data_IF_386574351532
#
_entry.id   IF_386574351532
#
_cell.length_a   1.000
_cell.length_b   1.000
_cell.length_c   1.000
_cell.angle_alpha   90.00
_cell.angle_beta   90.00
_cell.angle_gamma   90.00
#
_symmetry.space_group_name_H-M   'P 1'
#
loop_
_entity.id
_entity.type
_entity.pdbx_description
1 polymer ?
#
# COMPACT_ATOMS: atom_id res chain seq x y z
N UNK A 1 2.31 -17.48 13.86
CA UNK A 1 2.12 -18.48 12.79
C UNK A 1 0.97 -18.91 12.75
N UNK A 2 0.67 -19.38 11.28
CA UNK A 2 -0.50 -20.12 10.50
C UNK A 2 -1.24 -21.47 12.08
N UNK A 3 -2.10 -21.54 12.11
CA UNK A 3 -2.31 -22.88 12.97
C UNK A 3 -2.41 -23.89 12.01
N UNK A 4 -1.40 -25.03 12.91
CA UNK A 4 -0.89 -25.90 12.51
C UNK A 4 -2.16 -26.97 13.23
N UNK A 5 -2.75 -27.73 12.22
CA UNK A 5 -3.80 -28.77 12.67
C UNK A 5 -3.49 -30.02 11.94
N UNK A 6 -4.19 -30.75 12.86
CA UNK A 6 -3.84 -32.73 12.46
C UNK A 6 -4.78 -32.76 10.62
N UNK A 7 -3.85 -33.69 9.84
CA UNK A 7 -4.57 -33.75 8.46
C UNK A 7 -6.02 -34.14 8.38
N UNK A 8 -6.78 -33.68 7.73
CA UNK A 8 -8.74 -34.36 7.98
C UNK A 8 -8.97 -33.73 9.15
N UNK A 9 -8.38 -32.87 9.92
CA UNK A 9 -9.39 -32.41 10.73
C UNK A 9 -10.54 -31.79 10.25
N UNK A 10 -12.30 -31.91 10.76
CA UNK A 10 -13.41 -31.54 9.97
C UNK A 10 -13.36 -30.07 10.24
N UNK A 11 -12.66 -29.20 11.36
CA UNK A 11 -12.17 -28.00 11.73
C UNK A 11 -12.02 -27.37 10.12
N UNK A 12 -11.05 -27.88 9.35
CA UNK A 12 -10.33 -27.35 8.38
C UNK A 12 -11.15 -26.56 6.98
N UNK A 13 -12.01 -27.68 6.64
CA UNK A 13 -12.66 -27.25 6.16
C UNK A 13 -13.66 -26.00 6.28
N UNK A 14 -14.43 -26.05 7.17
CA UNK A 14 -15.20 -24.91 8.16
C UNK A 14 -13.79 -23.92 8.03
N UNK A 15 -13.17 -24.03 8.36
CA UNK A 15 -12.11 -22.48 8.67
C UNK A 15 -11.35 -21.70 7.45
N UNK A 16 -11.73 -22.93 6.41
CA UNK A 16 -11.31 -22.26 5.10
C UNK A 16 -12.55 -21.65 4.32
N UNK A 17 -13.67 -21.88 4.72
CA UNK A 17 -14.60 -21.32 4.50
C UNK A 17 -14.83 -19.51 5.05
N UNK A 18 -14.24 -19.78 6.39
CA UNK A 18 -14.42 -18.50 6.65
C UNK A 18 -13.15 -17.40 6.82
N UNK A 19 -12.66 -17.97 5.41
CA UNK A 19 -11.07 -17.29 5.51
C UNK A 19 -10.50 -17.33 6.07
N UNK A 20 -10.32 -18.44 7.11
CA UNK A 20 -8.99 -18.51 8.12
C UNK A 20 -8.32 -19.61 7.61
N UNK A 21 -6.71 -18.64 7.18
CA UNK A 21 -5.96 -19.96 7.05
C UNK A 21 -5.45 -20.62 7.86
N UNK A 22 -5.43 -22.45 8.18
CA UNK A 22 -4.70 -23.05 8.95
C UNK A 22 -3.96 -24.09 7.65
N UNK A 23 -2.82 -24.65 8.75
CA UNK A 23 -2.11 -25.78 7.87
C UNK A 23 -2.26 -26.86 8.52
N UNK A 24 -2.05 -27.93 7.44
CA UNK A 24 -2.39 -28.66 7.84
C UNK A 24 -0.82 -29.51 8.19
N UNK A 25 -0.54 -30.65 8.62
CA UNK A 25 0.38 -31.16 8.75
C UNK A 25 1.40 -31.39 7.93
N UNK A 26 1.04 -31.83 6.28
CA UNK A 26 1.98 -31.96 4.97
C UNK A 26 2.28 -31.04 4.86
N UNK A 27 1.64 -30.06 5.06
CA UNK A 27 2.24 -28.16 4.47
C UNK A 27 3.34 -28.06 5.53
N UNK A 28 3.12 -28.33 6.83
CA UNK A 28 3.62 -27.47 7.89
C UNK A 28 4.87 -28.39 7.78
N UNK A 29 5.43 -29.52 7.47
CA UNK A 29 6.64 -30.03 7.11
C UNK A 29 7.37 -29.86 6.27
N UNK A 30 6.93 -29.21 5.18
CA UNK A 30 7.63 -28.50 3.82
C UNK A 30 8.02 -27.04 4.14
N UNK A 31 7.70 -26.70 5.37
CA UNK A 31 8.04 -25.08 5.28
C UNK A 31 9.11 -24.86 6.37
N UNK A 32 10.40 -24.56 6.18
CA UNK A 32 11.58 -23.89 6.73
C UNK A 32 11.30 -22.83 6.91
N UNK A 33 11.33 -21.97 7.83
CA UNK A 33 10.81 -20.93 7.89
C UNK A 33 11.99 -19.43 7.50
N UNK A 34 12.35 -19.39 6.00
CA UNK A 34 12.91 -18.20 5.80
C UNK A 34 12.19 -16.62 5.83
N UNK A 35 12.88 -15.62 6.41
CA UNK A 35 12.49 -14.47 6.38
C UNK A 35 11.81 -14.03 5.04
N UNK A 36 10.54 -13.44 5.22
CA UNK A 36 9.83 -12.54 4.08
C UNK A 36 10.90 -11.58 3.43
N UNK A 37 11.38 -11.52 2.15
CA UNK A 37 11.65 -10.48 1.70
C UNK A 37 10.77 -9.39 1.50
N UNK A 38 11.15 -8.37 1.85
CA UNK A 38 9.78 -6.85 1.42
C UNK A 38 10.91 -5.96 0.67
N UNK A 39 10.50 -5.61 -0.08
CA UNK A 39 11.10 -4.47 -1.02
C UNK A 39 9.69 -3.09 -0.96
N UNK A 40 10.87 -1.85 -0.54
CA UNK A 40 10.15 -0.78 -0.21
C UNK A 40 10.54 0.41 -1.17
N UNK A 41 9.70 0.61 -2.11
CA UNK A 41 10.60 1.98 -3.75
C UNK A 41 9.74 3.29 -2.14
N UNK A 42 10.46 3.89 -1.80
CA UNK A 42 10.28 4.95 -1.07
C UNK A 42 10.61 6.64 -2.05
N UNK A 43 9.24 6.58 -2.44
CA UNK A 43 9.01 8.23 -3.50
C UNK A 43 9.05 9.09 -2.58
N UNK A 44 8.20 9.05 -1.23
CA UNK A 44 7.92 10.05 -0.15
C UNK A 44 9.17 11.33 -0.12
N UNK A 45 8.82 12.59 0.19
CA UNK A 45 9.68 13.30 0.31
C UNK A 45 11.02 13.25 1.83
N UNK A 46 10.25 13.28 2.69
CA UNK A 46 10.32 12.54 4.20
C UNK A 46 10.18 11.01 4.42
N UNK A 47 11.38 10.46 3.99
CA UNK A 47 12.15 9.27 4.18
C UNK A 47 11.81 8.95 5.34
N UNK A 48 12.74 9.17 6.32
CA UNK A 48 12.58 8.59 7.36
C UNK A 48 11.47 8.86 8.17
N UNK A 49 10.48 9.64 7.75
CA UNK A 49 8.88 9.65 8.29
C UNK A 49 8.57 8.12 7.86
N UNK A 50 8.11 8.27 6.21
CA UNK A 50 7.42 7.08 5.70
C UNK A 50 8.24 5.57 6.09
N UNK A 51 9.47 5.40 5.86
CA UNK A 51 10.25 4.52 6.78
C UNK A 51 9.32 3.81 7.91
N UNK A 52 10.09 4.92 8.90
CA UNK A 52 8.86 4.53 10.32
C UNK A 52 7.52 4.02 10.24
N UNK A 53 6.88 4.93 9.39
CA UNK A 53 5.51 4.62 9.37
C UNK A 53 5.05 3.30 8.81
N UNK A 54 5.58 2.77 7.63
CA UNK A 54 5.53 1.83 6.90
C UNK A 54 5.90 0.50 7.86
N UNK A 55 7.34 0.35 8.45
CA UNK A 55 8.13 -0.22 9.44
C UNK A 55 6.86 -0.87 10.64
N UNK A 56 5.97 0.22 11.67
CA UNK A 56 5.54 -0.04 12.23
C UNK A 56 4.23 -0.58 12.04
N UNK A 57 3.59 -0.78 10.61
CA UNK A 57 2.33 -1.57 10.28
C UNK A 57 3.12 -2.79 9.62
N UNK A 58 4.32 -2.70 9.06
CA UNK A 58 4.75 -4.25 9.35
C UNK A 58 5.51 -5.03 10.19
N UNK A 59 5.76 -4.73 11.15
CA UNK A 59 6.16 -5.63 12.11
C UNK A 59 4.94 -5.92 12.98
N UNK A 60 3.82 -5.51 12.38
CA UNK A 60 2.21 -6.08 13.02
C UNK A 60 2.34 -7.66 12.97
N UNK A 61 3.29 -8.58 12.64
CA UNK A 61 2.79 -9.54 12.06
C UNK A 61 3.53 -10.63 13.14
N UNK A 62 3.77 -12.05 13.27
CA UNK A 62 4.63 -13.24 13.53
C UNK A 62 5.14 -13.79 13.36
N UNK A 63 5.16 -13.19 11.45
CA UNK A 63 6.18 -13.42 10.28
C UNK A 63 7.71 -12.67 10.70
N UNK A 64 8.78 -13.71 10.15
CA UNK A 64 9.75 -12.72 9.67
C UNK A 64 9.79 -12.10 8.41
N UNK A 65 10.43 -10.71 8.83
CA UNK A 65 10.43 -9.79 7.71
C UNK A 65 11.44 -9.34 7.38
N UNK A 66 12.54 -9.41 6.01
CA UNK A 66 13.74 -8.60 5.83
C UNK A 66 13.11 -7.44 4.98
N UNK A 67 13.28 -6.54 5.59
CA UNK A 67 13.25 -4.83 4.66
C UNK A 67 13.81 -4.94 3.91
N UNK A 68 13.91 -4.31 2.20
CA UNK A 68 15.20 -3.58 1.94
C UNK A 68 14.59 -2.39 1.15
N UNK A 69 15.13 -0.99 1.08
CA UNK A 69 14.70 0.07 0.67
C UNK A 69 14.90 0.52 -0.54
N UNK A 70 14.49 0.79 -1.87
CA UNK A 70 14.80 0.94 -2.78
C UNK A 70 14.70 2.43 -3.23
N UNK A 71 15.66 3.15 -4.10
CA UNK A 71 15.80 4.71 -4.29
C UNK A 71 15.96 4.44 -6.06
N UNK A 72 15.15 5.77 -6.40
CA UNK A 72 15.72 5.59 -7.91
C UNK A 72 17.09 5.99 -7.73
N UNK A 73 17.68 5.50 -9.27
CA UNK A 73 18.60 6.68 -9.21
C UNK A 73 18.72 7.92 -10.26
N UNK A 74 17.67 7.87 -10.61
CA UNK A 74 17.16 9.35 -12.01
C UNK A 74 16.67 10.28 -11.30
N UNK A 75 16.44 10.26 -9.13
CA UNK A 75 16.17 11.09 -8.69
C UNK A 75 16.87 10.83 -7.13
N UNK A 76 17.11 12.35 -7.17
CA UNK A 76 18.08 12.70 -5.87
C UNK A 76 17.00 12.97 -4.92
N UNK A 77 16.77 12.73 -3.56
CA UNK A 77 16.17 13.27 -2.87
C UNK A 77 16.71 14.79 -1.41
N UNK A 78 15.99 15.60 -1.92
CA UNK A 78 16.38 16.99 -1.25
C UNK A 78 16.07 17.61 0.17
N UNK A 79 15.23 16.33 0.93
CA UNK A 79 15.21 16.18 2.60
C UNK A 79 15.17 15.22 3.02
N UNK A 80 16.47 14.15 2.46
CA UNK A 80 16.76 13.31 3.57
C UNK A 80 18.50 13.17 3.27
N UNK A 81 19.14 12.92 4.61
CA UNK A 81 20.72 13.57 4.32
C UNK A 81 21.00 12.17 3.75
N UNK A 82 22.46 12.78 2.88
CA UNK A 82 23.02 11.97 1.83
C UNK A 82 23.27 10.43 2.20
N UNK A 83 24.20 10.68 3.77
CA UNK A 83 24.59 9.55 4.74
C UNK A 83 23.68 8.60 4.88
N UNK A 84 22.74 8.93 5.25
CA UNK A 84 21.40 7.91 5.44
C UNK A 84 21.00 7.24 4.25
N UNK A 85 20.88 7.87 2.78
CA UNK A 85 20.26 7.32 1.51
C UNK A 85 21.83 6.49 1.03
N UNK A 86 22.85 6.75 1.52
CA UNK A 86 24.09 5.70 1.38
C UNK A 86 24.01 4.42 2.47
N UNK A 87 23.58 4.63 3.43
CA UNK A 87 23.47 3.51 4.63
C UNK A 87 22.41 2.61 4.09
N UNK A 88 21.19 3.05 3.98
CA UNK A 88 20.24 2.28 4.03
C UNK A 88 19.27 1.86 2.88
N UNK A 89 19.46 2.82 1.39
CA UNK A 89 18.65 2.34 0.33
C UNK A 89 19.95 1.95 -0.24
N UNK A 90 19.65 0.94 -1.28
CA UNK A 90 20.17 0.30 -2.46
C UNK A 90 19.16 0.83 -4.03
N UNK A 91 19.83 1.15 -4.98
CA UNK A 91 18.98 1.65 -6.58
C UNK A 91 18.88 0.58 -6.93
N UNK A 92 18.16 0.41 -7.93
CA UNK A 92 17.11 -0.43 -8.37
C UNK A 92 18.03 -1.57 -9.06
N UNK A 93 19.33 -1.04 -10.40
CA UNK A 93 19.87 -1.71 -10.65
C UNK A 93 20.71 -2.82 -9.49
N UNK A 94 20.80 -2.23 -8.22
CA UNK A 94 21.55 -3.28 -7.53
C UNK A 94 20.79 -4.58 -6.64
N UNK A 95 19.42 -4.04 -6.75
CA UNK A 95 18.02 -5.27 -6.35
C UNK A 95 17.63 -5.72 -7.80
N UNK A 96 18.01 -5.53 -9.28
CA UNK A 96 17.27 -5.95 -10.02
C UNK A 96 17.11 -7.62 -10.49
N UNK A 97 18.55 -8.04 -10.26
CA UNK A 97 18.69 -9.09 -9.76
C UNK A 97 18.15 -10.70 -8.86
N UNK A 98 17.33 -9.83 -7.58
CA UNK A 98 16.84 -10.47 -6.75
C UNK A 98 15.33 -10.30 -6.13
N UNK A 99 14.73 -11.46 -6.28
CA UNK A 99 13.43 -11.44 -6.01
C UNK A 99 13.16 -10.96 -4.67
N UNK A 100 11.27 -11.05 -4.91
CA UNK A 100 10.92 -10.53 -2.79
C UNK A 100 9.85 -11.12 -3.01
N UNK A 101 8.92 -11.41 -1.82
CA UNK A 101 7.72 -11.92 -1.53
C UNK A 101 6.39 -10.74 -1.58
N UNK A 102 7.18 -9.72 -1.07
CA UNK A 102 6.27 -8.43 -1.72
C UNK A 102 7.27 -7.08 -1.44
N UNK A 103 6.51 -5.82 -2.45
CA UNK A 103 6.98 -4.70 -2.46
C UNK A 103 5.92 -4.12 -2.10
N UNK A 104 6.26 -2.71 -1.49
CA UNK A 104 5.65 -0.99 -1.22
C UNK A 104 5.88 -0.38 -2.06
N UNK A 105 5.16 0.42 -3.20
CA UNK A 105 5.84 1.36 -3.72
C UNK A 105 5.15 2.52 -3.04
N UNK A 106 5.78 3.86 -2.66
CA UNK A 106 4.79 4.95 -1.87
C UNK A 106 4.28 6.29 -2.78
N UNK A 107 3.41 6.58 -2.32
CA UNK A 107 3.11 7.64 -2.80
C UNK A 107 4.38 8.71 -2.93
N UNK A 108 4.01 9.34 -4.29
CA UNK A 108 5.27 10.73 -4.50
C UNK A 108 4.48 12.06 -4.93
N UNK A 109 4.78 13.45 -4.60
CA UNK A 109 4.41 14.82 -4.50
C UNK A 109 4.22 15.32 -6.26
N UNK A 110 3.56 14.35 -7.05
CA UNK A 110 4.16 14.79 -8.24
C UNK A 110 2.57 14.57 -9.12
N UNK A 111 1.97 14.68 -8.64
CA UNK A 111 0.35 14.08 -8.55
C UNK A 111 -0.43 15.17 -9.90
N UNK A 112 0.33 16.20 -9.70
CA UNK A 112 -0.44 17.23 -10.67
C UNK A 112 0.55 17.76 -12.03
N UNK A 113 1.33 16.57 -12.08
CA UNK A 113 2.23 15.96 -13.60
C UNK A 113 1.67 15.38 -14.20
N UNK A 114 1.36 15.00 -15.70
CA UNK A 114 1.43 14.17 -16.45
C UNK A 114 2.16 13.11 -15.97
N UNK A 115 1.91 11.87 -16.27
CA UNK A 115 2.96 10.59 -16.18
C UNK A 115 4.63 10.89 -16.31
N UNK A 116 4.31 11.02 -17.75
CA UNK A 116 5.44 11.50 -19.02
C UNK A 116 6.35 12.50 -18.69
N UNK A 117 6.08 13.71 -17.58
CA UNK A 117 6.51 14.59 -17.58
C UNK A 117 7.15 14.32 -16.23
N UNK A 118 6.98 13.63 -15.55
CA UNK A 118 7.65 12.84 -14.31
C UNK A 118 8.79 13.11 -14.60
N UNK A 119 10.19 13.11 -14.25
CA UNK A 119 11.58 12.50 -14.86
C UNK A 119 12.08 11.66 -14.32
N UNK A 120 11.68 10.66 -13.84
CA UNK A 120 12.27 9.47 -13.73
C UNK A 120 10.81 8.60 -13.90
N UNK A 121 10.45 8.89 -14.75
CA UNK A 121 9.17 7.86 -15.23
C UNK A 121 9.68 6.85 -16.17
N UNK A 122 10.45 6.88 -17.10
CA UNK A 122 11.16 5.80 -17.38
C UNK A 122 11.77 4.94 -16.86
N UNK A 123 12.60 5.09 -15.42
CA UNK A 123 13.04 4.20 -14.74
C UNK A 123 11.43 3.61 -13.71
N UNK A 124 10.65 4.18 -13.54
CA UNK A 124 9.65 3.44 -12.61
C UNK A 124 8.59 2.48 -13.57
N UNK A 125 8.59 2.87 -15.14
CA UNK A 125 8.11 2.05 -16.21
C UNK A 125 8.91 0.73 -15.82
N UNK A 126 10.09 0.86 -15.57
CA UNK A 126 11.27 -0.53 -15.51
C UNK A 126 10.95 -1.55 -14.58
N UNK A 127 11.17 -0.47 -13.28
CA UNK A 127 10.43 -0.87 -12.18
C UNK A 127 9.48 -1.69 -12.35
N UNK A 128 8.28 -0.73 -12.18
CA UNK A 128 6.57 -1.27 -12.62
C UNK A 128 6.50 -2.87 -13.74
N UNK A 129 7.37 -3.10 -14.45
CA UNK A 129 7.41 -3.83 -15.48
C UNK A 129 8.15 -5.53 -14.84
N UNK A 130 9.28 -5.04 -14.08
CA UNK A 130 10.09 -5.35 -13.86
C UNK A 130 9.30 -6.35 -11.93
N UNK A 131 8.54 -5.38 -11.22
CA UNK A 131 7.86 -6.25 -10.17
C UNK A 131 6.87 -7.03 -10.51
N UNK A 132 6.42 -7.12 -11.87
CA UNK A 132 5.39 -8.56 -12.02
C UNK A 132 6.09 -9.56 -12.49
N UNK A 133 7.06 -9.61 -12.28
CA UNK A 133 8.23 -10.67 -12.67
C UNK A 133 9.17 -11.48 -11.47
N UNK A 134 9.45 -10.57 -10.64
CA UNK A 134 10.35 -10.70 -9.56
C UNK A 134 9.80 -10.58 -8.20
N UNK A 135 8.42 -10.17 -8.12
CA UNK A 135 7.62 -9.64 -6.83
C UNK A 135 6.64 -10.58 -6.87
N UNK A 136 6.52 -11.66 -5.81
CA UNK A 136 4.97 -11.98 -5.53
C UNK A 136 3.33 -11.36 -5.25
N UNK A 137 3.54 -10.18 -4.29
CA UNK A 137 2.52 -9.18 -4.41
C UNK A 137 3.04 -7.90 -3.95
N UNK A 138 2.17 -6.64 -4.69
CA UNK A 138 2.60 -5.24 -4.67
C UNK A 138 1.77 -4.69 -4.02
N UNK A 139 1.63 -3.73 -3.40
CA UNK A 139 1.41 -2.65 -2.96
C UNK A 139 1.24 -1.41 -3.33
N UNK A 140 0.45 -0.91 -3.88
CA UNK A 140 1.06 0.73 -4.28
C UNK A 140 0.25 1.55 -3.78
N UNK A 141 0.89 2.46 -3.48
CA UNK A 141 -0.17 3.96 -2.46
C UNK A 141 -0.22 5.05 -3.05
N UNK A 142 -1.14 5.66 -2.96
CA UNK A 142 -1.31 6.93 -3.09
C UNK A 142 -1.35 7.61 -5.16
N UNK A 143 -0.35 8.54 -4.89
CA UNK A 143 0.35 8.75 -6.36
C UNK A 143 0.75 7.29 -7.15
N UNK A 144 1.40 6.49 -6.58
CA UNK A 144 2.25 5.30 -7.25
C UNK A 144 1.16 3.77 -7.69
N UNK A 145 -0.08 4.17 -6.95
CA UNK A 145 -1.96 3.56 -7.11
C UNK A 145 -1.92 3.85 -8.64
N UNK A 146 -2.42 5.48 -8.94
CA UNK A 146 -2.67 5.81 -10.12
C UNK A 146 -1.71 5.79 -11.02
N UNK A 147 -0.08 5.62 -10.92
CA UNK A 147 1.07 5.44 -11.80
C UNK A 147 1.11 4.34 -12.35
N UNK A 148 0.40 2.92 -11.64
CA UNK A 148 0.57 1.44 -11.52
C UNK A 148 -0.50 1.62 -12.60
N UNK A 149 -2.43 1.71 -12.41
CA UNK A 149 -2.69 1.79 -12.59
C UNK A 149 -2.70 2.22 -14.09
N UNK A 150 -2.14 3.28 -14.22
CA UNK A 150 -2.33 4.02 -15.74
C UNK A 150 -1.17 3.09 -16.60
N UNK A 151 0.29 2.85 -16.03
CA UNK A 151 1.05 2.48 -16.84
C UNK A 151 0.27 0.48 -16.96
N UNK A 152 0.00 -0.32 -16.43
CA UNK A 152 -0.04 -1.44 -16.37
C UNK A 152 -1.82 -1.88 -17.08
N UNK A 153 -2.60 -0.66 -17.11
CA UNK A 153 -4.18 -1.04 -17.41
C UNK A 153 -4.74 0.19 -18.23
N UNK A 154 -3.98 1.52 -18.58
CA UNK A 154 -4.59 2.27 -19.22
C UNK A 154 -5.27 2.75 -18.52
N UNK A 155 -5.51 3.16 -17.25
CA UNK A 155 -6.75 3.89 -16.53
C UNK A 155 -5.97 5.18 -15.93
N UNK A 156 -6.82 6.57 -16.78
CA UNK A 156 -6.17 7.84 -16.39
C UNK A 156 -6.12 8.27 -15.33
N UNK A 157 -5.56 9.37 -14.90
CA UNK A 157 -5.99 10.16 -13.46
C UNK A 157 -6.73 11.73 -14.42
N UNK A 158 -7.71 11.76 -13.16
CA UNK A 158 -8.43 12.92 -13.68
C UNK A 158 -8.46 14.58 -12.01
N UNK A 159 -8.05 15.80 -12.53
CA UNK A 159 -7.89 16.58 -11.40
C UNK A 159 -9.02 16.93 -10.87
N UNK A 160 -8.69 16.35 -9.21
CA UNK A 160 -10.03 17.38 -8.37
C UNK A 160 -10.08 18.19 -8.83
N UNK A 161 -11.65 19.02 -8.58
CA UNK A 161 -11.45 21.00 -8.09
C UNK A 161 -10.91 21.31 -6.82
N UNK A 162 -10.68 20.82 -6.20
CA UNK A 162 -10.53 20.70 -4.48
C UNK A 162 -9.47 19.95 -4.12
N UNK A 163 -8.22 19.76 -3.16
CA UNK A 163 -7.94 18.61 -3.21
C UNK A 163 -8.25 18.00 -1.63
N UNK A 164 -8.68 16.82 -2.42
CA UNK A 164 -9.15 15.63 -1.33
C UNK A 164 -8.38 15.44 0.37
N UNK A 165 -8.59 15.79 1.10
CA UNK A 165 -8.42 16.54 2.36
C UNK A 165 -8.63 15.80 3.55
N UNK A 166 -8.37 14.62 4.03
CA UNK A 166 -8.73 14.70 5.50
C UNK A 166 -8.91 12.78 5.59
N UNK A 167 -9.93 12.65 6.44
CA UNK A 167 -10.17 11.02 6.46
C UNK A 167 -11.73 10.71 6.06
N UNK A 168 -11.60 9.78 5.40
CA UNK A 168 -12.98 9.97 4.61
C UNK A 168 -13.32 8.40 4.84
N UNK A 169 -14.88 7.87 4.97
CA UNK A 169 -15.34 6.47 5.50
C UNK A 169 -15.65 5.52 3.72
N UNK A 170 -14.76 4.59 3.81
CA UNK A 170 -14.28 3.81 2.93
C UNK A 170 -15.58 2.56 3.19
N UNK A 171 -16.39 2.39 2.10
CA UNK A 171 -17.26 0.73 1.69
C UNK A 171 -16.08 -0.28 1.42
N UNK A 172 -16.53 -1.53 1.83
CA UNK A 172 -15.61 -2.96 1.79
C UNK A 172 -17.11 -3.11 0.15
N UNK A 173 -16.66 -3.50 -1.15
CA UNK A 173 -17.31 -4.25 -2.02
C UNK A 173 -17.17 -5.59 -1.77
N UNK A 174 -16.84 -6.31 -1.53
CA UNK A 174 -16.58 -8.10 -1.16
C UNK A 174 -16.02 -8.11 0.06
N UNK A 175 -16.68 -8.12 1.14
CA UNK A 175 -16.00 -8.25 2.28
C UNK A 175 -15.36 -9.67 2.72
N UNK A 176 -16.01 -10.98 1.66
CA UNK A 176 -15.35 -12.05 1.81
C UNK A 176 -13.78 -12.23 1.32
N UNK A 177 -13.00 -11.13 0.67
CA UNK A 177 -11.94 -10.90 0.18
C UNK A 177 -10.72 -10.77 1.36
N UNK A 178 -9.95 -12.01 1.67
CA UNK A 178 -9.17 -11.99 2.93
C UNK A 178 -8.22 -10.71 3.01
N UNK A 179 -8.25 -9.86 2.02
CA UNK A 179 -7.47 -8.54 2.62
C UNK A 179 -8.39 -8.03 3.68
N UNK A 180 -9.75 -7.97 3.45
CA UNK A 180 -10.92 -7.48 4.39
C UNK A 180 -10.83 -7.89 5.72
N UNK A 181 -10.09 -9.41 5.88
CA UNK A 181 -10.58 -10.33 7.16
C UNK A 181 -10.35 -9.35 8.28
N UNK A 182 -11.64 -9.25 9.25
CA UNK A 182 -11.36 -8.50 10.58
C UNK A 182 -11.94 -7.13 9.90
N UNK A 183 -12.22 -6.53 8.77
CA UNK A 183 -12.69 -5.27 8.68
C UNK A 183 -13.97 -5.01 9.46
N UNK A 184 -14.50 -4.10 9.83
CA UNK A 184 -15.76 -3.83 9.44
C UNK A 184 -16.12 -3.06 8.09
N UNK A 185 -17.42 -3.57 7.99
CA UNK A 185 -18.01 -3.22 6.58
C UNK A 185 -17.55 -1.56 6.01
N UNK A 186 -17.01 -0.75 7.12
CA UNK A 186 -17.45 0.47 7.00
C UNK A 186 -15.74 1.09 7.32
N UNK A 187 -14.66 1.49 6.38
CA UNK A 187 -13.58 1.84 8.01
C UNK A 187 -13.28 3.23 7.25
N UNK A 188 -12.00 3.81 7.98
CA UNK A 188 -11.90 4.97 7.89
C UNK A 188 -10.29 5.20 7.03
N UNK A 189 -9.94 5.72 6.10
CA UNK A 189 -8.27 6.30 5.30
C UNK A 189 -8.22 7.61 4.99
N UNK A 190 -7.11 7.39 5.63
CA UNK A 190 -6.59 9.17 5.12
C UNK A 190 -6.41 9.28 3.71
N UNK A 191 -7.16 10.57 3.23
CA UNK A 191 -6.39 10.92 1.94
C UNK A 191 -5.85 12.46 2.25
N UNK A 192 -4.85 12.76 1.00
CA UNK A 192 -3.77 14.03 1.04
C UNK A 192 -3.94 14.03 -0.63
N UNK A 193 -4.60 14.17 -1.35
CA UNK A 193 -4.79 13.86 -3.26
C UNK A 193 -4.87 15.55 -3.69
N UNK A 194 -4.76 15.84 -5.22
CA UNK A 194 -5.28 16.84 -5.91
C UNK A 194 -5.63 15.83 -7.05
N UNK A 195 -5.19 14.64 -7.49
CA UNK A 195 -6.42 13.30 -8.42
C UNK A 195 -6.75 12.47 -7.82
N UNK A 196 -7.79 12.06 -8.57
CA UNK A 196 -8.49 10.69 -8.79
C UNK A 196 -7.86 9.90 -10.23
N UNK A 197 -8.41 8.63 -10.02
CA UNK A 197 -9.47 7.69 -10.94
C UNK A 197 -10.70 7.68 -10.94
N UNK A 198 -11.38 7.63 -12.25
CA UNK A 198 -12.99 7.63 -11.91
C UNK A 198 -13.13 5.83 -12.68
N UNK A 199 -14.54 5.14 -11.39
CA UNK A 199 -14.82 4.12 -11.19
C UNK A 199 -14.83 3.39 -12.92
N UNK A 200 -15.71 4.44 -13.30
CA UNK A 200 -16.40 3.88 -14.34
C UNK A 200 -15.05 3.33 -15.24
N UNK A 201 -13.79 3.83 -15.44
CA UNK A 201 -12.54 3.39 -16.26
C UNK A 201 -12.20 2.13 -15.50
N UNK A 202 -11.76 2.20 -14.31
CA UNK A 202 -11.99 0.87 -13.53
C UNK A 202 -12.80 -1.05 -13.58
N UNK A 203 -13.88 0.10 -13.73
CA UNK A 203 -14.57 -1.24 -14.12
C UNK A 203 -15.01 -1.64 -15.68
N UNK A 204 -14.62 -1.04 -16.51
CA UNK A 204 -14.45 -1.29 -17.95
C UNK A 204 -13.50 -2.02 -18.17
N UNK A 205 -12.13 -1.89 -17.58
CA UNK A 205 -11.51 -3.03 -17.43
C UNK A 205 -11.54 -4.46 -16.66
N UNK A 206 -12.07 -5.48 -17.33
CA UNK A 206 -12.09 -6.94 -16.88
C UNK A 206 -10.99 -7.55 -15.89
N UNK A 207 -10.02 -6.75 -16.18
CA UNK A 207 -9.00 -7.42 -15.24
C UNK A 207 -8.84 -6.71 -13.99
N UNK A 208 -9.61 -5.85 -13.47
CA UNK A 208 -9.19 -5.10 -12.32
C UNK A 208 -10.78 -5.32 -11.58
N UNK A 209 -10.24 -5.17 -10.43
CA UNK A 209 -11.61 -5.91 -9.42
C UNK A 209 -11.63 -4.38 -8.35
N UNK A 210 -12.99 -3.50 -8.24
CA UNK A 210 -12.60 -2.61 -7.68
C UNK A 210 -13.19 -3.51 -6.17
N UNK A 211 -12.63 -3.21 -5.22
CA UNK A 211 -12.77 -3.90 -3.42
C UNK A 211 -13.10 -2.90 -2.76
N UNK A 212 -12.57 -1.55 -2.87
CA UNK A 212 -13.29 -0.60 -2.04
C UNK A 212 -13.15 1.27 -2.29
N UNK A 213 -14.41 1.61 -1.78
CA UNK A 213 -14.98 2.69 -2.33
C UNK A 213 -15.56 3.77 -1.65
N UNK A 214 -15.76 5.12 -1.71
CA UNK A 214 -16.24 5.85 -0.96
C UNK A 214 -16.92 6.74 -1.45
N UNK A 215 -18.29 7.41 -1.37
CA UNK A 215 -19.23 8.35 -1.86
C UNK A 215 -18.47 9.89 -1.97
N UNK A 216 -17.40 9.94 -1.17
CA UNK A 216 -16.77 11.24 -0.55
C UNK A 216 -15.74 11.50 -1.09
N UNK A 217 -14.87 9.99 -1.13
CA UNK A 217 -13.08 10.17 -1.76
C UNK A 217 -13.59 8.97 -3.09
N UNK A 218 -14.38 8.54 -3.66
CA UNK A 218 -14.30 8.24 -5.21
C UNK A 218 -13.36 6.65 -4.61
N UNK A 219 -13.06 6.17 -5.46
CA UNK A 219 -12.33 4.58 -5.99
C UNK A 219 -11.61 4.75 -4.57
N UNK A 220 -11.27 3.84 -3.94
CA UNK A 220 -10.51 3.40 -2.66
C UNK A 220 -9.16 2.92 -2.62
N UNK A 221 -9.83 1.21 -3.33
CA UNK A 221 -8.57 0.08 -3.56
C UNK A 221 -9.45 -0.88 -4.20
N UNK A 222 -8.61 -1.03 -5.20
CA UNK A 222 -8.48 -1.81 -6.48
C UNK A 222 -7.64 -3.05 -6.40
N UNK A 223 -8.10 -4.46 -6.65
CA UNK A 223 -7.01 -5.38 -6.67
C UNK A 223 -7.09 -6.18 -8.12
N UNK A 224 -5.99 -6.54 -8.43
CA UNK A 224 -5.55 -6.91 -10.08
C UNK A 224 -5.13 -8.12 -9.75
N UNK A 225 -4.85 -9.13 -10.69
CA UNK A 225 -3.95 -10.54 -10.88
C UNK A 225 -4.09 -11.56 -9.46
N UNK A 226 -5.93 -11.51 -9.26
CA UNK A 226 -5.59 -12.25 -8.26
C UNK A 226 -4.87 -11.78 -6.49
N UNK A 227 -4.79 -10.73 -6.55
CA UNK A 227 -3.95 -10.35 -5.30
C UNK A 227 -2.52 -10.06 -5.60
N UNK A 228 -1.83 -10.06 -6.51
CA UNK A 228 -0.35 -9.98 -6.47
C UNK A 228 -0.69 -8.24 -6.60
N UNK A 229 -1.48 -7.24 -7.46
CA UNK A 229 -0.95 -5.90 -7.30
C UNK A 229 -2.54 -5.25 -6.64
N UNK A 230 -2.31 -4.49 -5.86
CA UNK A 230 -3.15 -3.64 -4.81
C UNK A 230 -3.06 -2.04 -5.41
N UNK A 231 -4.06 -1.36 -5.72
CA UNK A 231 -3.45 0.02 -5.65
C UNK A 231 -4.62 0.52 -5.08
N UNK A 232 -4.11 1.55 -3.82
CA UNK A 232 -4.73 2.39 -2.86
C UNK A 232 -4.63 3.80 -3.04
N UNK A 233 -5.79 4.54 -3.01
CA UNK A 233 -5.49 5.81 -3.53
C UNK A 233 -5.25 6.40 -2.19
N UNK A 234 -5.22 5.50 -0.84
CA UNK A 234 -4.89 6.46 0.25
C UNK A 234 -4.18 6.35 0.96
N UNK A 235 -3.67 6.86 2.16
CA UNK A 235 -3.01 6.80 3.14
C UNK A 235 -3.21 5.64 4.15
N UNK A 236 -3.21 4.59 4.51
CA UNK A 236 -3.54 4.13 5.95
C UNK A 236 -2.53 3.68 6.53
N UNK A 237 -1.06 4.21 5.74
CA UNK A 237 0.18 3.86 6.50
C UNK A 237 0.82 5.70 7.54
N UNK A 238 -0.06 6.65 7.16
CA UNK A 238 -0.08 7.97 7.75
C UNK A 238 0.45 7.63 9.73
N UNK A 239 1.05 8.55 10.09
CA UNK A 239 0.80 8.64 11.72
C UNK A 239 0.00 9.52 12.03
N UNK A 240 -0.75 9.65 13.25
CA UNK A 240 -1.36 10.47 13.39
C UNK A 240 -1.09 11.69 13.72
N UNK A 241 0.07 12.51 13.30
CA UNK A 241 0.27 13.79 13.01
C UNK A 241 0.18 14.48 11.77
N UNK A 242 0.19 13.30 10.72
CA UNK A 242 0.86 13.62 9.15
C UNK A 242 -0.02 14.66 8.96
N UNK A 243 -1.65 14.75 8.57
CA UNK A 243 -2.03 15.14 7.52
C UNK A 243 -2.02 16.91 8.69
N UNK A 244 -1.81 16.75 10.30
CA UNK A 244 -1.55 18.25 10.89
C UNK A 244 -0.39 18.95 10.52
N UNK A 245 0.53 18.25 10.41
CA UNK A 245 2.06 18.62 9.27
C UNK A 245 2.10 19.48 8.64
N UNK A 246 1.62 18.82 7.37
CA UNK A 246 0.85 19.43 6.03
C UNK A 246 -0.06 20.54 5.90
N UNK A 247 -1.21 20.21 6.81
CA UNK A 247 -2.15 21.39 6.86
C UNK A 247 -1.55 22.97 7.44
N UNK A 248 -0.74 22.29 8.34
CA UNK A 248 0.20 23.64 8.90
C UNK A 248 1.31 24.66 8.20
N UNK A 249 1.74 23.27 7.36
CA UNK A 249 3.00 23.72 6.61
C UNK A 249 2.33 24.62 5.40
N UNK A 250 1.56 23.90 4.90
CA UNK A 250 0.44 24.74 3.86
C UNK A 250 -0.04 25.56 3.90
N UNK A 251 -0.54 25.65 4.82
CA UNK A 251 -1.17 27.10 5.90
C UNK A 251 -0.08 28.35 5.67
N UNK A 252 0.75 28.16 6.19
CA UNK A 252 2.21 29.15 6.66
C UNK A 252 2.17 29.50 4.89
N UNK A 253 2.68 28.86 4.12
CA UNK A 253 2.84 29.38 2.58
C UNK A 253 1.78 29.79 2.08
N UNK A 254 -0.07 29.37 2.29
CA UNK A 254 -0.89 29.72 1.24
C UNK A 254 -2.10 29.96 2.74
N UNK A 255 -3.10 30.83 2.44
CA UNK A 255 -4.19 31.44 3.34
C UNK A 255 -5.61 30.55 2.91
N UNK A 256 -5.56 29.94 2.45
CA UNK A 256 -6.78 29.33 1.59
C UNK A 256 -6.88 27.95 1.64
N UNK A 257 -5.58 27.41 2.67
CA UNK A 257 -5.88 25.72 2.84
C UNK A 257 -6.56 25.29 3.76
N UNK A 258 -7.56 24.26 3.12
CA UNK A 258 -8.90 23.83 3.92
C UNK A 258 -8.53 23.12 4.99
N UNK A 259 -8.96 23.25 6.39
CA UNK A 259 -8.65 22.19 7.35
C UNK A 259 -9.21 20.76 6.99
N UNK A 260 -8.22 19.83 7.27
CA UNK A 260 -8.33 18.04 6.95
C UNK A 260 -9.66 18.05 7.27
N UNK A 261 -10.82 17.00 6.68
CA UNK A 261 -12.05 16.91 7.24
C UNK A 261 -11.68 15.74 7.94
N UNK A 262 -12.61 15.58 9.32
CA UNK A 262 -13.23 14.56 9.93
C UNK A 262 -11.58 14.13 10.77
N UNK A 263 -10.62 15.11 10.53
CA UNK A 263 -9.20 14.57 11.04
C UNK A 263 -9.32 15.36 12.66
N UNK A 264 -9.37 16.47 13.02
CA UNK A 264 -9.89 17.09 14.03
C UNK A 264 -10.83 17.02 14.91
N UNK A 265 -11.02 16.73 15.96
CA UNK A 265 -12.47 16.54 17.06
C UNK A 265 -13.39 17.96 16.41
N UNK A 266 -14.79 17.86 16.16
CA UNK A 266 -15.22 19.13 15.48
C UNK A 266 -14.52 19.55 14.40
N UNK A 267 -13.83 19.39 13.76
CA UNK A 267 -13.05 20.14 12.66
C UNK A 267 -12.37 21.33 13.07
N UNK A 268 -11.71 21.05 14.66
CA UNK A 268 -11.44 22.21 15.14
C UNK A 268 -9.84 21.96 15.01
N UNK A 269 -8.93 22.66 14.28
CA UNK A 269 -7.44 22.74 14.56
C UNK A 269 -6.32 22.96 15.78
N UNK A 270 -7.57 23.46 16.21
CA UNK A 270 -6.84 23.51 17.74
C UNK A 270 -7.00 22.32 18.67
N UNK A 271 -7.78 21.30 18.25
CA UNK A 271 -7.75 20.03 19.09
C UNK A 271 -6.82 19.06 18.70
N UNK A 272 -6.72 18.12 19.33
CA UNK A 272 -5.68 17.43 18.76
C UNK A 272 -6.57 16.02 17.73
N UNK A 273 -5.54 15.45 16.99
CA UNK A 273 -6.11 14.64 15.76
C UNK A 273 -6.64 13.37 16.46
N UNK A 274 -8.17 13.20 15.79
CA UNK A 274 -9.11 11.84 16.37
C UNK A 274 -8.53 10.78 15.06
N UNK A 275 -7.47 9.45 15.70
CA UNK A 275 -6.89 8.55 15.10
C UNK A 275 -8.27 7.45 14.77
N UNK A 276 -8.88 7.50 13.03
CA UNK A 276 -10.14 6.28 13.67
C UNK A 276 -9.66 5.00 12.20
N UNK A 277 -8.13 5.59 11.85
CA UNK A 277 -8.01 4.36 10.69
C UNK A 277 -6.84 3.32 11.07
N UNK A 278 -6.38 3.55 12.16
CA UNK A 278 -5.21 2.66 12.94
C UNK A 278 -5.45 1.34 13.00
N UNK A 279 -6.86 0.76 13.14
CA UNK A 279 -6.77 -0.74 13.68
C UNK A 279 -7.28 -1.26 12.13
N UNK A 280 -7.76 -0.69 11.32
CA UNK A 280 -7.69 -1.02 9.74
C UNK A 280 -6.72 -1.14 8.71
N UNK A 281 -5.90 -0.33 9.14
CA UNK A 281 -4.21 0.27 8.59
C UNK A 281 -3.64 -1.56 8.85
N UNK A 282 -3.44 -1.46 10.62
CA UNK A 282 -2.65 -2.64 10.91
C UNK A 282 -3.70 -4.30 10.45
N UNK A 283 -4.69 -3.77 9.83
CA UNK A 283 -5.50 -5.45 9.69
C UNK A 283 -5.23 -5.34 7.88
N UNK A 284 -5.51 -4.17 7.74
CA UNK A 284 -4.60 -4.27 5.80
C UNK A 284 -3.06 -5.30 5.58
N UNK A 285 -2.21 -4.48 6.34
CA UNK A 285 -1.30 -4.77 6.19
C UNK A 285 -0.62 -6.01 6.55
N UNK A 286 -1.64 -6.50 8.04
CA UNK A 286 -0.97 -8.10 8.28
C UNK A 286 -1.51 -9.01 7.46
N UNK A 287 -3.16 -8.84 6.93
CA UNK A 287 -3.99 -9.52 5.68
C UNK A 287 -3.07 -9.82 4.47
N UNK A 288 -2.59 -8.85 3.89
CA UNK A 288 -1.80 -8.38 2.93
C UNK A 288 -0.56 -9.50 2.91
N UNK A 289 0.24 -9.12 4.17
CA UNK A 289 1.71 -10.11 4.10
C UNK A 289 0.97 -11.54 4.62
N UNK A 290 0.04 -12.03 5.47
CA UNK A 290 -0.29 -13.52 5.79
C UNK A 290 -1.22 -13.99 4.44
N UNK A 291 -2.43 -13.61 3.56
CA UNK A 291 -2.88 -14.14 2.64
C UNK A 291 -2.38 -14.04 0.77
N UNK A 292 -1.48 -12.66 0.94
CA UNK A 292 -1.44 -12.23 -0.24
C UNK A 292 0.25 -12.46 -0.53
N UNK A 293 1.41 -12.43 0.29
CA UNK A 293 2.60 -12.22 0.65
C UNK A 293 3.38 -13.86 0.83
N UNK A 294 2.56 -14.45 1.82
CA UNK A 294 3.18 -15.47 2.53
C UNK A 294 2.55 -16.52 1.79
N UNK A 295 1.25 -16.60 2.02
CA UNK A 295 0.88 -17.96 1.36
C UNK A 295 0.74 -18.12 -0.04
N UNK A 296 1.10 -17.19 -0.61
CA UNK A 296 1.42 -17.25 -2.11
C UNK A 296 2.28 -17.00 -2.72
N UNK A 297 3.49 -16.70 -1.90
CA UNK A 297 5.01 -17.00 -2.17
C UNK A 297 5.66 -18.43 -2.25
N UNK A 298 5.98 -18.82 -3.50
CA UNK A 298 7.04 -20.07 -3.54
C UNK A 298 7.39 -20.28 -2.16
N UNK A 299 8.31 -21.58 -2.05
CA UNK A 299 8.84 -22.57 -0.69
C UNK A 299 10.42 -21.63 -1.53
N UNK A 300 10.69 -21.79 -2.92
CA UNK A 300 12.03 -21.03 -3.59
C UNK A 300 11.72 -19.89 -4.31
N UNK A 301 12.27 -18.84 -3.35
CA UNK A 301 11.74 -17.46 -3.99
C UNK A 301 12.29 -17.49 -5.83
N UNK A 302 13.16 -17.93 -5.88
CA UNK A 302 13.89 -18.10 -7.69
C UNK A 302 12.50 -18.28 -8.63
N UNK A 303 12.00 -19.34 -8.19
CA UNK A 303 10.13 -20.02 -8.41
C UNK A 303 9.55 -19.18 -8.96
N UNK A 304 9.61 -17.67 -8.31
CA UNK A 304 8.49 -16.21 -8.22
C UNK A 304 8.60 -15.95 -10.00
N UNK A 305 7.33 -16.03 -10.57
CA UNK A 305 7.27 -15.53 -12.06
C UNK A 305 6.64 -14.80 -12.52
#
# INVERSE_FOLDING_TARGET
MPLRLPDRLPAIELLKHENIFVMDDSRAHMQDIRPLKIAILNLMPLKITTETDLIRLLSNTPLQLEVSFMKLKSHTPKNTPIEHMMMFYRSFEEMRNEKFDGMIITGAPVEQLEFEDVGYWEEMKEIFAWARTHVTSTLYICWAAQAGLFYHYGVPKYPLPRKMFGIFPQYTLDPQLPIFRGFDDVFQMPHSRHTEVHREDILANPNLQLIAESPDSGVSIVMARGGREFFITGHLEYAPDTLDKEYRRDKDVRKDVDVPRHYYLHDDPSQPPLVTWRAHANLLYSNWINYYVYQETPYDINAIT
#
